data_IF_157262412004
#
_entry.id   IF_157262412004
#
_cell.length_a   1.000
_cell.length_b   1.000
_cell.length_c   1.000
_cell.angle_alpha   90.00
_cell.angle_beta   90.00
_cell.angle_gamma   90.00
#
_symmetry.space_group_name_H-M   'P 1'
#
loop_
_entity.id
_entity.type
_entity.pdbx_description
1 polymer ?
#
# COMPACT_ATOMS: atom_id res chain seq x y z
N UNK A 1 2.81 -60.67 38.05
CA UNK A 1 4.21 -60.49 38.07
C UNK A 1 4.29 -59.22 37.86
N UNK A 2 4.21 -58.85 38.78
CA UNK A 2 5.64 -58.19 39.71
C UNK A 2 6.69 -57.63 39.18
N UNK A 3 7.00 -56.46 39.15
CA UNK A 3 8.30 -55.51 38.53
C UNK A 3 8.34 -53.78 38.68
N UNK A 4 8.68 -53.70 40.00
CA UNK A 4 8.91 -52.52 40.78
C UNK A 4 10.53 -52.04 39.79
N UNK A 5 10.82 -50.76 40.62
CA UNK A 5 12.48 -50.30 40.47
C UNK A 5 12.22 -49.38 39.46
N UNK A 6 12.80 -47.65 39.40
CA UNK A 6 13.27 -47.14 40.73
C UNK A 6 13.57 -45.60 40.44
N UNK A 7 13.18 -44.87 40.94
CA UNK A 7 13.37 -43.40 41.16
C UNK A 7 15.02 -42.78 40.91
N UNK A 8 15.41 -41.77 40.51
CA UNK A 8 16.35 -40.85 40.58
C UNK A 8 16.36 -39.79 39.99
N UNK A 9 16.04 -38.99 41.43
CA UNK A 9 15.79 -37.40 41.54
C UNK A 9 17.32 -36.93 41.21
N UNK A 10 17.76 -36.32 40.25
CA UNK A 10 19.06 -35.35 40.01
C UNK A 10 18.67 -33.80 40.38
N UNK A 11 18.72 -33.45 41.55
CA UNK A 11 18.44 -31.32 41.88
C UNK A 11 20.31 -31.50 41.67
N UNK A 12 20.41 -30.49 40.59
CA UNK A 12 21.77 -29.61 41.01
C UNK A 12 21.22 -27.64 41.44
N UNK A 13 22.22 -28.01 42.20
CA UNK A 13 22.64 -26.28 42.94
C UNK A 13 23.77 -25.27 42.33
N UNK A 14 23.95 -24.47 42.55
CA UNK A 14 24.95 -23.49 42.69
C UNK A 14 25.39 -23.35 40.61
N UNK A 15 25.86 -21.85 40.71
CA UNK A 15 26.42 -20.72 41.54
C UNK A 15 26.09 -19.39 41.56
N UNK A 16 25.70 -19.02 42.48
CA UNK A 16 25.49 -17.10 42.25
C UNK A 16 26.99 -16.67 42.12
N UNK A 17 27.03 -15.64 41.33
CA UNK A 17 28.14 -15.12 40.81
C UNK A 17 27.60 -13.65 41.27
N UNK A 18 28.14 -12.88 42.80
CA UNK A 18 27.96 -11.85 43.02
C UNK A 18 29.28 -10.59 42.68
N UNK A 19 28.68 -9.79 41.91
CA UNK A 19 30.17 -8.75 41.89
C UNK A 19 29.65 -7.37 41.73
N UNK A 20 29.41 -7.20 43.26
CA UNK A 20 29.40 -5.93 43.47
C UNK A 20 30.69 -4.82 43.52
N UNK A 21 30.76 -3.83 43.00
CA UNK A 21 31.46 -2.65 42.60
C UNK A 21 30.59 -1.20 42.78
N UNK A 22 30.50 -1.08 43.66
CA UNK A 22 30.48 0.75 43.90
C UNK A 22 31.41 1.85 44.37
N UNK A 23 31.50 2.57 43.59
CA UNK A 23 31.99 4.17 44.24
C UNK A 23 31.03 4.85 43.49
N UNK A 24 30.39 5.55 44.24
CA UNK A 24 30.57 6.99 45.14
C UNK A 24 30.65 8.09 44.16
N UNK A 25 29.41 8.89 44.37
CA UNK A 25 29.75 10.41 44.49
C UNK A 25 30.55 11.38 43.38
N UNK A 26 29.94 12.73 43.12
CA UNK A 26 30.58 13.68 42.85
C UNK A 26 29.46 14.90 42.34
N UNK A 27 29.53 15.85 43.51
CA UNK A 27 28.54 17.34 43.53
C UNK A 27 28.91 18.12 42.83
N UNK A 28 27.98 19.13 41.58
CA UNK A 28 28.34 19.67 41.84
C UNK A 28 27.80 20.77 40.55
N UNK A 29 26.31 21.88 40.69
CA UNK A 29 26.56 22.78 40.94
C UNK A 29 27.15 23.55 40.28
N UNK A 30 26.72 24.43 39.39
CA UNK A 30 27.00 25.48 38.14
C UNK A 30 25.98 26.07 37.26
N UNK A 31 25.65 26.95 38.17
CA UNK A 31 24.91 28.38 37.63
C UNK A 31 25.85 29.24 37.03
N UNK A 32 25.31 29.32 35.66
CA UNK A 32 26.07 30.79 35.13
C UNK A 32 25.05 31.02 34.03
N UNK A 33 24.15 32.25 33.89
CA UNK A 33 23.96 33.18 33.06
C UNK A 33 24.72 33.84 31.82
N UNK A 34 24.72 33.91 30.89
CA UNK A 34 25.05 35.01 30.22
C UNK A 34 23.71 35.20 29.29
N UNK A 35 23.74 36.37 29.08
CA UNK A 35 22.88 37.25 28.54
C UNK A 35 23.52 38.52 27.31
N UNK A 36 22.73 38.62 26.27
CA UNK A 36 22.88 39.87 25.42
C UNK A 36 23.87 39.21 24.02
N UNK A 37 23.64 39.40 22.60
CA UNK A 37 23.10 40.72 22.11
C UNK A 37 22.54 40.51 20.89
N UNK A 38 22.62 41.62 20.15
CA UNK A 38 21.72 42.15 18.88
C UNK A 38 23.39 42.06 17.66
N UNK A 39 23.04 41.38 16.62
CA UNK A 39 23.60 42.81 15.89
C UNK A 39 22.96 42.03 14.13
N UNK A 40 22.20 42.87 13.69
CA UNK A 40 21.61 43.02 12.54
C UNK A 40 23.27 43.51 11.61
N UNK A 41 23.00 42.67 10.80
CA UNK A 41 23.70 43.24 9.85
C UNK A 41 23.11 42.95 8.35
N UNK A 42 22.53 43.57 7.87
CA UNK A 42 21.91 43.45 6.54
C UNK A 42 23.20 43.57 5.35
N UNK A 43 23.43 42.68 3.62
CA UNK A 43 23.88 42.81 3.44
C UNK A 43 23.04 42.81 1.92
N UNK A 44 23.45 44.07 0.90
CA UNK A 44 22.76 43.91 -0.13
C UNK A 44 23.22 43.32 -1.43
N UNK A 45 22.32 43.03 -2.38
CA UNK A 45 22.04 42.79 -4.02
C UNK A 45 23.19 41.48 -4.65
N UNK A 46 22.28 40.80 -5.14
CA UNK A 46 23.00 40.89 -6.83
C UNK A 46 21.44 40.08 -7.49
N UNK A 47 21.74 40.44 -8.82
CA UNK A 47 20.34 40.51 -9.30
C UNK A 47 20.32 39.41 -10.22
N UNK A 48 18.78 38.34 -9.71
CA UNK A 48 18.22 37.53 -10.88
C UNK A 48 17.02 37.67 -11.90
N UNK A 49 17.53 37.69 -13.05
CA UNK A 49 17.01 37.80 -14.21
C UNK A 49 15.34 37.10 -13.97
N UNK A 50 14.33 38.04 -14.21
CA UNK A 50 13.06 37.67 -14.58
C UNK A 50 13.43 36.96 -16.37
N UNK A 51 12.66 35.55 -15.99
CA UNK A 51 12.33 34.71 -16.98
C UNK A 51 11.39 35.24 -17.44
N UNK A 52 10.57 36.15 -18.64
CA UNK A 52 8.80 36.05 -18.50
C UNK A 52 8.64 34.90 -19.59
N UNK A 53 7.95 34.00 -19.02
CA UNK A 53 7.23 32.88 -19.52
C UNK A 53 5.83 33.63 -19.90
N UNK A 54 5.51 33.63 -21.28
CA UNK A 54 4.02 33.91 -21.60
C UNK A 54 3.84 32.67 -21.26
N UNK A 55 2.44 32.77 -20.56
CA UNK A 55 1.02 31.75 -20.74
C UNK A 55 0.28 32.22 -21.58
N UNK A 56 0.12 31.08 -22.97
CA UNK A 56 -0.45 31.36 -23.62
C UNK A 56 -2.20 30.34 -22.96
N UNK A 57 -2.86 31.71 -22.60
CA UNK A 57 -3.83 31.04 -22.48
C UNK A 57 -5.15 30.63 -23.87
N UNK A 58 -4.82 29.42 -24.59
CA UNK A 58 -6.18 28.81 -25.47
C UNK A 58 -7.67 28.49 -24.87
N UNK A 59 -8.28 29.78 -25.57
CA UNK A 59 -9.60 29.92 -24.58
C UNK A 59 -10.31 28.87 -26.36
N UNK A 60 -10.30 27.87 -25.84
CA UNK A 60 -11.51 27.42 -27.02
C UNK A 60 -12.83 27.93 -26.76
N UNK A 61 -12.88 29.06 -28.02
CA UNK A 61 -14.32 29.30 -28.12
C UNK A 61 -14.98 28.60 -28.84
N UNK A 62 -15.80 27.24 -28.50
CA UNK A 62 -16.91 26.59 -29.21
C UNK A 62 -18.23 26.93 -29.23
N UNK A 63 -18.92 27.40 -30.79
CA UNK A 63 -20.27 27.85 -30.43
C UNK A 63 -20.88 27.47 -30.46
N UNK A 64 -21.03 26.00 -30.53
CA UNK A 64 -21.88 24.61 -30.52
C UNK A 64 -22.66 24.17 -29.29
N UNK A 65 -22.44 24.70 -28.37
CA UNK A 65 -22.49 24.65 -26.83
C UNK A 65 -24.04 25.26 -26.49
N UNK A 66 -24.74 25.95 -26.86
CA UNK A 66 -25.81 26.90 -26.40
C UNK A 66 -27.43 26.17 -26.48
N UNK A 67 -27.59 24.95 -26.77
CA UNK A 67 -28.76 24.61 -26.85
C UNK A 67 -29.28 22.76 -26.13
N UNK A 68 -28.99 23.28 -24.56
CA UNK A 68 -30.15 21.82 -24.38
C UNK A 68 -29.70 21.81 -22.88
N UNK A 69 -29.88 23.03 -22.05
CA UNK A 69 -30.77 23.23 -20.81
C UNK A 69 -31.87 23.71 -20.77
N UNK A 70 -32.70 22.73 -20.36
CA UNK A 70 -34.22 23.31 -20.44
C UNK A 70 -34.90 21.74 -19.97
N UNK A 71 -34.76 20.78 -19.61
CA UNK A 71 -35.47 19.39 -19.27
C UNK A 71 -34.93 18.61 -18.30
N UNK A 72 -34.25 19.00 -17.44
CA UNK A 72 -33.88 17.85 -16.02
C UNK A 72 -33.85 19.17 -14.67
N UNK A 73 -34.89 18.93 -13.84
CA UNK A 73 -34.39 19.57 -12.51
C UNK A 73 -32.99 19.44 -11.19
N UNK A 74 -33.18 19.90 -10.38
CA UNK A 74 -32.05 20.15 -9.52
C UNK A 74 -31.67 18.77 -8.90
N UNK A 75 -30.97 17.59 -9.81
CA UNK A 75 -30.39 16.44 -9.02
C UNK A 75 -29.54 15.81 -10.04
N UNK A 76 -29.37 15.93 -11.39
CA UNK A 76 -28.86 15.06 -12.47
C UNK A 76 -27.44 15.33 -12.29
N UNK A 77 -26.82 13.82 -11.56
CA UNK A 77 -25.40 13.83 -11.64
C UNK A 77 -24.67 13.37 -13.15
N UNK A 78 -24.15 14.12 -14.24
CA UNK A 78 -23.64 13.05 -15.30
C UNK A 78 -22.23 12.07 -14.75
N UNK A 79 -22.61 11.36 -15.04
CA UNK A 79 -21.41 10.28 -15.57
C UNK A 79 -20.94 9.57 -16.69
N UNK A 80 -19.61 9.73 -17.05
CA UNK A 80 -19.52 9.39 -18.16
C UNK A 80 -19.41 8.10 -18.20
N UNK A 81 -20.41 7.19 -19.04
CA UNK A 81 -20.66 5.95 -19.03
C UNK A 81 -19.89 5.51 -20.24
N UNK A 82 -18.72 4.26 -20.37
CA UNK A 82 -18.73 3.56 -21.09
C UNK A 82 -19.72 3.00 -21.93
N UNK A 83 -19.90 3.47 -23.65
CA UNK A 83 -20.93 2.48 -24.32
C UNK A 83 -20.18 1.93 -25.27
N UNK A 84 -20.27 0.57 -25.24
CA UNK A 84 -19.80 -0.34 -26.36
C UNK A 84 -20.91 -0.81 -27.31
N UNK A 85 -20.38 -0.34 -28.60
CA UNK A 85 -21.08 -0.89 -29.67
C UNK A 85 -22.26 -1.80 -29.82
N UNK A 86 -23.09 -0.93 -30.54
CA UNK A 86 -24.11 -2.08 -31.54
C UNK A 86 -24.72 -1.14 -33.29
N UNK A 87 -24.40 -1.94 -34.00
CA UNK A 87 -25.23 -1.86 -35.54
C UNK A 87 -24.73 -0.27 -36.30
N UNK A 88 -24.01 -0.46 -37.69
CA UNK A 88 -23.64 0.63 -38.41
C UNK A 88 -23.15 0.67 -39.20
N UNK A 89 -23.32 -0.64 -40.26
CA UNK A 89 -22.10 -0.23 -41.61
C UNK A 89 -22.22 0.67 -42.59
N UNK A 90 -20.80 1.27 -42.52
CA UNK A 90 -20.28 2.16 -43.83
C UNK A 90 -19.18 1.80 -44.28
N UNK A 91 -19.17 2.04 -45.46
CA UNK A 91 -17.14 2.22 -46.15
C UNK A 91 -16.82 3.43 -46.06
N UNK A 92 -15.50 2.99 -45.38
CA UNK A 92 -14.78 3.84 -46.58
C UNK A 92 -13.13 3.63 -46.10
N UNK A 93 -12.07 3.51 -47.07
CA UNK A 93 -10.84 3.54 -47.43
C UNK A 93 -9.98 3.58 -46.25
N UNK A 94 -8.74 2.67 -46.72
CA UNK A 94 -7.55 3.09 -45.57
C UNK A 94 -6.40 4.84 -45.45
N UNK A 95 -6.42 5.60 -44.64
CA UNK A 95 -5.67 6.93 -44.56
C UNK A 95 -4.86 6.67 -44.03
N UNK A 96 -3.50 6.10 -43.96
CA UNK A 96 -2.04 5.90 -43.39
C UNK A 96 -1.41 7.67 -43.26
N UNK A 97 -1.46 7.61 -42.09
CA UNK A 97 -0.65 8.79 -41.36
C UNK A 97 0.81 8.45 -41.67
N UNK A 98 2.01 9.40 -42.71
CA UNK A 98 2.64 9.32 -42.82
C UNK A 98 3.06 10.81 -42.13
N UNK A 99 4.18 10.45 -41.22
CA UNK A 99 5.07 12.10 -40.20
C UNK A 99 6.02 12.14 -41.43
N UNK A 100 5.62 13.02 -42.09
CA UNK A 100 7.04 13.94 -42.89
C UNK A 100 7.81 14.86 -42.22
N UNK A 101 8.76 14.68 -41.38
CA UNK A 101 9.63 15.80 -41.11
C UNK A 101 10.30 16.52 -41.86
N UNK A 102 9.89 17.58 -42.03
CA UNK A 102 10.07 19.11 -43.00
C UNK A 102 11.68 19.31 -42.55
N UNK A 103 12.74 18.60 -42.99
CA UNK A 103 14.26 19.40 -42.68
C UNK A 103 14.47 20.28 -44.36
N UNK A 104 14.29 21.68 -43.78
CA UNK A 104 14.78 22.45 -45.26
C UNK A 104 16.43 22.34 -45.31
N UNK A 105 16.94 21.66 -45.60
CA UNK A 105 18.36 22.20 -46.57
C UNK A 105 18.52 23.02 -47.97
N UNK A 106 18.51 23.83 -47.50
CA UNK A 106 19.16 25.21 -48.55
C UNK A 106 20.54 24.50 -49.46
N UNK A 107 19.34 24.78 -50.27
CA UNK A 107 20.51 24.29 -51.97
C UNK A 107 21.42 25.22 -52.17
N UNK A 108 22.73 25.51 -51.89
CA UNK A 108 23.64 25.98 -52.89
C UNK A 108 24.02 25.43 -54.14
N UNK A 109 23.44 25.92 -55.19
CA UNK A 109 24.07 25.48 -56.51
C UNK A 109 25.19 25.22 -56.89
N UNK A 110 26.60 24.88 -56.65
CA UNK A 110 28.17 25.05 -57.24
C UNK A 110 27.72 24.19 -58.92
N UNK A 111 28.23 24.30 -59.62
CA UNK A 111 28.31 23.72 -60.28
C UNK A 111 30.12 23.08 -60.88
N UNK A 112 30.07 21.68 -61.39
CA UNK A 112 31.15 21.21 -61.62
C UNK A 112 31.04 20.27 -62.49
N UNK A 113 31.57 20.15 -63.73
CA UNK A 113 31.42 19.66 -64.86
C UNK A 113 32.59 18.49 -64.54
N UNK A 114 32.11 16.93 -64.73
CA UNK A 114 33.31 15.90 -65.22
C UNK A 114 33.61 15.03 -64.05
N UNK A 115 32.45 13.99 -64.08
CA UNK A 115 33.02 12.54 -63.60
C UNK A 115 31.49 11.52 -63.75
N UNK A 116 31.79 11.38 -65.24
CA UNK A 116 30.72 9.81 -65.45
C UNK A 116 31.85 8.73 -64.81
N UNK A 117 30.31 7.78 -63.79
CA UNK A 117 31.06 6.82 -62.79
C UNK A 117 29.50 6.32 -62.42
N UNK A 118 28.89 5.08 -63.54
CA UNK A 118 27.87 4.36 -63.22
C UNK A 118 26.87 4.22 -62.01
N UNK A 119 25.76 4.32 -62.01
CA UNK A 119 24.34 4.15 -61.40
C UNK A 119 24.81 2.48 -60.89
N UNK A 120 24.84 2.41 -59.94
CA UNK A 120 24.81 1.53 -59.15
C UNK A 120 23.14 0.81 -58.42
N UNK A 121 22.89 -0.09 -59.39
CA UNK A 121 21.03 -0.52 -58.93
C UNK A 121 21.23 -1.25 -57.58
N UNK A 122 20.84 -0.62 -56.81
CA UNK A 122 20.36 -1.46 -56.03
C UNK A 122 19.78 -2.63 -55.44
N UNK A 123 20.08 -3.82 -55.06
CA UNK A 123 19.78 -5.36 -55.37
C UNK A 123 18.69 -5.28 -54.05
N UNK A 124 17.32 -6.15 -54.61
CA UNK A 124 16.23 -6.28 -53.86
C UNK A 124 16.90 -7.05 -52.56
N UNK A 125 17.09 -6.27 -51.33
CA UNK A 125 17.47 -6.96 -50.20
C UNK A 125 16.38 -8.37 -49.87
N UNK A 126 16.11 -9.44 -50.00
CA UNK A 126 15.64 -10.57 -49.56
C UNK A 126 14.96 -10.26 -48.14
N UNK A 127 13.72 -10.38 -47.43
CA UNK A 127 13.18 -9.89 -46.44
C UNK A 127 13.45 -11.36 -45.45
N UNK A 128 14.71 -11.52 -44.61
CA UNK A 128 14.22 -12.85 -43.83
C UNK A 128 13.32 -13.09 -43.80
N UNK A 129 12.49 -13.82 -43.75
CA UNK A 129 10.94 -14.81 -43.25
C UNK A 129 11.55 -15.10 -41.74
N UNK A 130 10.69 -14.50 -40.45
CA UNK A 130 10.88 -14.44 -39.37
C UNK A 130 10.41 -16.28 -39.50
N UNK A 131 11.31 -17.11 -38.99
CA UNK A 131 10.80 -18.34 -38.74
C UNK A 131 10.07 -18.05 -37.41
N UNK A 132 8.37 -19.00 -36.72
CA UNK A 132 8.29 -19.18 -35.74
C UNK A 132 9.03 -19.66 -34.54
N UNK A 133 9.47 -19.63 -33.93
CA UNK A 133 10.49 -19.77 -32.63
C UNK A 133 9.59 -21.29 -31.92
N UNK A 134 9.75 -22.48 -32.25
CA UNK A 134 9.54 -23.59 -31.30
C UNK A 134 9.53 -23.54 -29.76
N UNK A 135 10.50 -22.39 -29.43
CA UNK A 135 10.16 -22.33 -27.88
C UNK A 135 9.34 -21.42 -27.55
N UNK A 136 9.29 -21.24 -26.30
CA UNK A 136 8.74 -19.96 -25.46
C UNK A 136 9.74 -18.80 -25.50
N UNK A 137 9.93 -17.81 -25.46
CA UNK A 137 10.60 -16.45 -25.50
C UNK A 137 11.06 -16.38 -23.64
N UNK A 138 11.92 -16.68 -22.85
CA UNK A 138 11.79 -16.54 -21.26
C UNK A 138 11.49 -15.32 -20.45
N UNK A 139 11.84 -14.25 -21.55
CA UNK A 139 11.75 -13.13 -21.29
C UNK A 139 10.12 -12.44 -21.03
N UNK A 140 9.30 -13.19 -22.28
CA UNK A 140 7.95 -12.88 -21.89
C UNK A 140 7.38 -13.51 -20.81
N UNK A 141 7.75 -14.64 -20.47
CA UNK A 141 7.43 -15.34 -19.14
C UNK A 141 7.84 -14.69 -17.85
N UNK A 142 8.88 -14.14 -17.62
CA UNK A 142 9.28 -13.17 -16.84
C UNK A 142 8.76 -11.91 -16.73
N UNK A 143 8.47 -11.23 -17.53
CA UNK A 143 7.70 -9.96 -17.56
C UNK A 143 6.11 -10.75 -17.32
N UNK A 144 5.39 -11.09 -17.77
CA UNK A 144 4.13 -11.99 -17.55
C UNK A 144 3.93 -12.26 -15.89
N UNK A 145 5.27 -12.44 -15.13
CA UNK A 145 5.26 -12.84 -14.00
C UNK A 145 5.19 -11.65 -13.03
N UNK A 146 6.05 -10.80 -13.31
CA UNK A 146 6.27 -9.51 -13.46
C UNK A 146 5.19 -8.70 -13.63
N UNK A 147 4.62 -8.73 -13.90
CA UNK A 147 2.96 -8.19 -14.67
C UNK A 147 1.78 -8.39 -13.06
N UNK A 148 1.99 -9.18 -13.78
CA UNK A 148 0.95 -9.93 -12.34
C UNK A 148 1.11 -9.68 -11.40
N UNK A 149 2.50 -9.91 -10.07
CA UNK A 149 2.94 -9.55 -9.28
C UNK A 149 2.67 -7.91 -8.98
N UNK A 150 3.10 -6.83 -10.03
CA UNK A 150 2.66 -6.11 -9.82
C UNK A 150 1.28 -5.28 -9.90
N UNK A 151 0.32 -5.91 -10.30
CA UNK A 151 -1.40 -5.70 -10.31
C UNK A 151 -1.30 -6.30 -8.68
N UNK A 152 -1.23 -7.66 -8.54
CA UNK A 152 -1.58 -7.84 -6.77
C UNK A 152 -0.94 -7.48 -5.53
N UNK A 153 0.14 -6.73 -6.03
CA UNK A 153 1.00 -5.46 -4.78
C UNK A 153 -0.16 -4.17 -5.12
N UNK A 154 -0.41 -4.04 -5.94
CA UNK A 154 -1.40 -2.53 -6.03
C UNK A 154 -2.52 -1.83 -4.86
N UNK A 155 -1.91 -1.98 -3.81
CA UNK A 155 -2.46 -1.75 -2.39
C UNK A 155 -2.01 -1.61 -1.21
N UNK A 156 -0.98 -2.27 -1.39
CA UNK A 156 0.04 -2.48 -0.53
C UNK A 156 1.24 -1.19 0.33
N UNK A 157 0.91 -0.86 1.32
CA UNK A 157 1.48 0.40 1.82
C UNK A 157 3.03 0.61 1.22
N UNK A 158 3.14 1.70 0.69
CA UNK A 158 4.80 2.04 0.50
C UNK A 158 5.52 1.88 -0.90
N UNK A 159 6.39 1.94 -1.00
CA UNK A 159 6.90 1.76 -2.19
C UNK A 159 7.78 -0.04 -2.30
N UNK A 160 6.98 -0.46 -3.21
CA UNK A 160 7.36 -1.81 -3.84
C UNK A 160 8.52 -1.78 -4.87
N UNK A 161 9.34 -2.89 -4.49
CA UNK A 161 10.81 -3.25 -5.52
C UNK A 161 10.48 -4.60 -5.56
N UNK A 162 10.30 -4.88 -7.02
CA UNK A 162 9.92 -6.68 -7.55
C UNK A 162 11.45 -6.64 -8.27
N UNK A 163 12.28 -8.03 -7.96
CA UNK A 163 12.61 -8.59 -9.09
C UNK A 163 11.82 -9.74 -8.60
N UNK A 164 12.41 -10.73 -10.43
CA UNK A 164 12.10 -11.78 -10.90
C UNK A 164 12.85 -12.67 -10.93
N UNK A 165 13.32 -13.42 -10.96
CA UNK A 165 14.69 -14.39 -11.44
C UNK A 165 14.23 -14.90 -12.83
N UNK A 166 14.95 -15.27 -13.18
CA UNK A 166 15.16 -15.67 -14.73
C UNK A 166 14.35 -17.61 -15.03
N UNK A 167 13.84 -17.53 -16.23
CA UNK A 167 13.23 -18.72 -16.04
C UNK A 167 14.95 -20.01 -16.58
N UNK A 168 14.94 -21.00 -15.56
CA UNK A 168 15.99 -21.95 -15.46
C UNK A 168 15.39 -23.35 -16.93
N UNK A 169 14.55 -23.05 -17.28
CA UNK A 169 13.84 -23.82 -18.29
C UNK A 169 13.88 -23.55 -19.90
N UNK A 170 14.61 -23.37 -20.79
CA UNK A 170 14.42 -23.24 -22.17
C UNK A 170 13.83 -23.80 -22.87
N UNK A 171 13.08 -24.62 -22.62
CA UNK A 171 13.05 -26.56 -23.37
C UNK A 171 10.63 -26.06 -23.21
N UNK A 172 10.51 -25.08 -23.12
CA UNK A 172 8.93 -24.78 -23.21
C UNK A 172 8.25 -24.72 -24.88
N UNK A 173 7.25 -25.30 -25.08
CA UNK A 173 6.67 -25.06 -26.20
C UNK A 173 5.94 -23.98 -26.11
N UNK A 174 5.87 -23.04 -27.61
CA UNK A 174 5.32 -21.46 -27.62
C UNK A 174 4.22 -21.48 -26.79
N UNK A 175 3.32 -21.01 -26.59
CA UNK A 175 1.94 -20.56 -25.76
C UNK A 175 1.40 -19.17 -26.12
N UNK A 176 0.18 -19.58 -26.54
CA UNK A 176 -0.45 -18.23 -26.66
C UNK A 176 -1.45 -17.40 -25.54
N UNK A 177 -1.82 -18.23 -24.98
CA UNK A 177 -2.10 -17.81 -23.19
C UNK A 177 -1.32 -18.34 -22.08
N UNK A 178 -0.45 -17.25 -21.91
CA UNK A 178 0.18 -17.66 -20.52
C UNK A 178 -0.72 -17.43 -19.59
N UNK A 179 -1.07 -17.89 -18.47
CA UNK A 179 -1.91 -17.51 -16.88
C UNK A 179 -0.70 -17.46 -16.13
N UNK A 180 -0.50 -16.45 -15.55
CA UNK A 180 0.14 -16.34 -13.86
C UNK A 180 -0.71 -16.71 -12.42
N UNK A 181 -0.36 -17.48 -11.77
CA UNK A 181 -0.96 -17.90 -10.43
C UNK A 181 0.24 -17.46 -9.12
N UNK A 182 -0.41 -17.48 -8.17
CA UNK A 182 -0.07 -17.70 -6.98
C UNK A 182 -0.05 -19.08 -6.74
N UNK A 183 1.06 -20.12 -5.93
CA UNK A 183 0.83 -21.08 -5.36
C UNK A 183 0.09 -20.72 -4.22
N UNK A 184 -1.00 -22.15 -3.36
CA UNK A 184 -2.06 -21.86 -2.37
C UNK A 184 -0.61 -21.52 -1.18
N UNK A 185 -0.93 -20.67 -0.59
CA UNK A 185 0.02 -20.66 0.49
C UNK A 185 1.41 -19.32 0.34
N UNK A 186 1.49 -19.00 -0.94
CA UNK A 186 2.56 -18.20 -1.34
C UNK A 186 2.19 -16.76 -0.90
N UNK A 187 3.05 -15.71 -0.52
CA UNK A 187 3.32 -14.81 -0.16
C UNK A 187 3.35 -13.23 -1.37
N UNK A 188 2.18 -12.37 -1.21
CA UNK A 188 2.27 -11.51 -1.80
C UNK A 188 3.88 -10.88 -1.53
N UNK A 189 4.42 -10.58 -0.66
CA UNK A 189 5.96 -10.33 -0.10
C UNK A 189 6.85 -10.47 0.40
N UNK A 190 7.91 -10.56 -0.15
CA UNK A 190 9.36 -11.01 0.68
C UNK A 190 9.47 -12.19 -0.76
N UNK A 191 10.44 -13.44 0.14
CA UNK A 191 11.00 -14.41 -0.62
C UNK A 191 9.84 -15.07 -1.14
N UNK A 192 8.74 -15.05 -2.65
CA UNK A 192 7.86 -16.07 -2.96
C UNK A 192 8.58 -16.36 -4.44
N UNK A 193 7.38 -17.25 -4.69
CA UNK A 193 7.42 -18.43 -6.30
C UNK A 193 5.68 -18.24 -6.77
N UNK A 194 6.02 -17.51 -8.05
CA UNK A 194 5.22 -17.24 -9.06
C UNK A 194 5.39 -18.54 -10.03
N UNK A 195 4.08 -18.95 -10.52
CA UNK A 195 3.77 -20.07 -11.41
C UNK A 195 2.98 -19.30 -12.67
N UNK A 196 3.45 -19.79 -13.82
CA UNK A 196 2.93 -19.80 -14.81
C UNK A 196 2.81 -21.12 -15.46
N UNK A 197 1.34 -20.94 -15.89
CA UNK A 197 0.69 -21.89 -16.62
C UNK A 197 0.60 -21.91 -18.00
N UNK A 198 0.41 -22.39 -19.35
CA UNK A 198 -0.43 -22.38 -20.34
C UNK A 198 -1.16 -23.72 -20.46
N UNK A 199 -2.36 -23.47 -20.76
CA UNK A 199 -3.49 -24.35 -21.15
C UNK A 199 -3.98 -24.75 -22.30
N UNK A 200 -2.59 -24.39 -23.48
CA UNK A 200 -2.80 -24.89 -24.59
C UNK A 200 -3.32 -26.30 -25.02
N UNK A 201 -2.27 -26.43 -26.41
CA UNK A 201 -2.37 -27.99 -27.00
C UNK A 201 -1.09 -28.82 -26.47
N UNK A 202 -0.22 -27.95 -26.00
CA UNK A 202 0.73 -28.79 -24.86
C UNK A 202 0.82 -27.84 -23.14
N UNK A 203 0.19 -28.20 -22.95
CA UNK A 203 0.11 -27.93 -21.53
C UNK A 203 1.51 -28.09 -20.52
N UNK A 204 1.49 -26.93 -19.69
CA UNK A 204 2.94 -27.11 -19.17
C UNK A 204 2.94 -25.78 -17.77
N UNK A 205 3.87 -26.11 -17.00
CA UNK A 205 3.40 -24.90 -15.78
C UNK A 205 5.13 -25.04 -15.42
N UNK A 206 5.39 -23.68 -14.90
CA UNK A 206 6.77 -23.67 -14.68
C UNK A 206 6.65 -22.42 -13.49
N UNK A 207 7.40 -22.59 -12.53
CA UNK A 207 7.54 -22.05 -11.10
C UNK A 207 8.92 -20.78 -11.45
N UNK A 208 8.71 -19.61 -11.21
CA UNK A 208 9.30 -18.65 -11.69
C UNK A 208 9.75 -18.24 -9.73
N UNK A 209 10.98 -17.70 -9.29
CA UNK A 209 11.36 -17.42 -8.11
C UNK A 209 11.63 -16.07 -8.00
N UNK A 210 10.80 -15.17 -7.30
CA UNK A 210 10.38 -13.99 -7.34
C UNK A 210 10.89 -13.23 -5.37
N UNK A 211 11.39 -11.96 -5.24
CA UNK A 211 11.71 -11.32 -4.68
C UNK A 211 10.84 -9.78 -4.60
N UNK A 212 10.11 -9.91 -3.34
CA UNK A 212 9.29 -8.74 -3.70
C UNK A 212 9.55 -7.84 -2.20
N UNK A 213 10.60 -6.96 -2.25
CA UNK A 213 10.60 -5.86 -1.44
C UNK A 213 9.66 -4.74 -0.98
N UNK A 214 9.20 -4.40 0.42
CA UNK A 214 7.85 -2.90 0.34
C UNK A 214 8.78 -2.17 1.78
N UNK A 215 9.15 -1.09 0.90
CA UNK A 215 10.15 -0.01 1.51
C UNK A 215 8.51 1.01 2.17
N UNK A 216 7.78 0.55 3.53
CA UNK A 216 6.86 1.81 3.97
C UNK A 216 7.37 2.32 5.14
N UNK A 217 6.57 3.40 5.62
CA UNK A 217 6.75 3.63 6.92
C UNK A 217 5.59 2.71 7.87
N UNK A 218 6.25 2.58 9.03
CA UNK A 218 5.86 1.62 10.30
C UNK A 218 6.56 2.58 11.79
N UNK A 219 5.17 2.22 12.37
CA UNK A 219 5.40 2.81 13.60
C UNK A 219 6.34 1.85 14.45
N UNK A 220 6.97 2.76 15.75
CA UNK A 220 7.60 2.21 16.43
C UNK A 220 7.28 3.08 18.27
N UNK A 221 7.84 2.52 19.06
CA UNK A 221 7.07 2.81 20.25
C UNK A 221 8.37 3.79 20.61
N UNK A 222 7.54 5.45 20.67
CA UNK A 222 7.93 6.56 21.06
C UNK A 222 8.87 6.44 22.84
N UNK A 223 8.00 5.72 23.39
CA UNK A 223 8.77 5.35 24.91
C UNK A 223 8.38 3.95 25.20
N UNK A 224 8.80 3.85 26.59
CA UNK A 224 8.02 2.50 27.04
C UNK A 224 6.83 2.63 27.71
N UNK A 225 6.17 1.64 27.27
CA UNK A 225 4.51 1.32 27.03
C UNK A 225 4.32 0.08 27.66
N UNK A 226 3.48 -0.12 29.30
CA UNK A 226 3.39 -1.21 29.69
C UNK A 226 2.26 -1.52 29.82
N UNK A 227 2.30 -2.85 30.10
CA UNK A 227 1.31 -3.94 29.56
C UNK A 227 -0.33 -2.98 30.31
N UNK A 228 -1.39 -3.30 29.94
CA UNK A 228 -2.93 -2.19 30.12
C UNK A 228 -2.61 -1.00 29.75
N UNK A 229 -1.52 -0.17 29.28
CA UNK A 229 -1.79 1.14 29.04
C UNK A 229 -2.70 1.44 27.71
N UNK A 230 -2.89 2.42 27.57
CA UNK A 230 -3.81 3.14 25.94
C UNK A 230 -2.64 3.54 25.39
N UNK A 231 -2.59 3.36 23.80
CA UNK A 231 -1.35 3.85 22.99
C UNK A 231 -2.16 4.92 22.68
N UNK A 232 -1.55 6.13 22.92
CA UNK A 232 -1.61 7.39 22.22
C UNK A 232 -0.75 7.63 20.99
N UNK A 233 -1.23 9.13 20.60
CA UNK A 233 -0.60 9.52 19.02
C UNK A 233 0.72 10.07 20.00
N UNK A 234 1.37 10.49 20.94
CA UNK A 234 2.38 10.72 20.89
C UNK A 234 3.49 9.55 21.35
N UNK A 235 3.10 8.32 21.57
CA UNK A 235 3.47 7.19 21.82
C UNK A 235 4.10 6.85 20.92
N UNK A 236 3.73 7.08 19.37
CA UNK A 236 4.27 7.19 18.29
C UNK A 236 5.04 7.29 17.69
N UNK A 237 6.51 6.77 17.15
CA UNK A 237 7.12 7.00 15.91
C UNK A 237 7.39 6.72 15.02
N UNK A 238 7.39 7.35 13.61
CA UNK A 238 7.10 6.81 12.33
C UNK A 238 8.87 6.41 11.89
N UNK A 239 8.69 5.25 11.55
CA UNK A 239 9.92 4.89 10.73
C UNK A 239 9.77 4.34 9.29
N UNK A 240 10.97 4.55 8.67
CA UNK A 240 10.96 3.66 7.11
C UNK A 240 11.82 2.56 7.26
N UNK A 241 11.44 1.68 7.13
CA UNK A 241 12.31 0.31 6.63
C UNK A 241 11.71 -0.22 6.01
N UNK A 242 12.17 -1.42 5.68
CA UNK A 242 11.74 -3.18 4.77
C UNK A 242 10.75 -3.75 5.57
N UNK A 243 9.60 -3.67 4.77
CA UNK A 243 8.41 -4.70 6.22
C UNK A 243 8.94 -6.23 5.61
N UNK A 244 9.51 -6.75 4.67
CA UNK A 244 10.11 -8.04 4.46
C UNK A 244 10.60 -8.37 5.71
N UNK A 245 12.05 -7.84 6.35
CA UNK A 245 12.61 -8.03 7.44
C UNK A 245 11.63 -8.20 8.94
N UNK A 246 10.76 -7.26 8.92
CA UNK A 246 9.63 -7.18 9.73
C UNK A 246 8.90 -8.32 9.45
N UNK A 247 7.91 -8.52 11.19
CA UNK A 247 6.70 -9.62 11.73
C UNK A 247 5.63 -8.68 10.68
N UNK A 248 4.79 -9.69 10.19
CA UNK A 248 3.92 -9.37 9.50
C UNK A 248 2.56 -8.74 10.19
N UNK A 249 3.04 -8.77 11.91
CA UNK A 249 2.34 -8.12 12.54
C UNK A 249 2.30 -6.85 12.78
N UNK A 250 3.55 -6.25 11.99
CA UNK A 250 3.82 -4.53 12.10
C UNK A 250 2.49 -4.19 11.59
N UNK A 251 2.41 -3.05 12.36
CA UNK A 251 1.41 -1.84 11.89
C UNK A 251 2.14 -0.62 11.91
N UNK A 252 1.33 -0.67 10.12
CA UNK A 252 2.09 0.48 9.56
C UNK A 252 0.74 1.49 9.33
N UNK A 253 -0.26 2.11 9.95
CA UNK A 253 -1.34 2.57 9.86
C UNK A 253 -1.16 3.04 11.65
N UNK A 254 -1.37 4.29 11.89
CA UNK A 254 -1.30 5.05 13.34
C UNK A 254 -2.85 4.69 13.67
N UNK A 255 -4.32 4.76 12.68
CA UNK A 255 -5.39 4.69 13.32
C UNK A 255 -5.76 3.15 13.40
N UNK A 256 -4.79 2.10 13.10
CA UNK A 256 -4.89 0.89 13.89
C UNK A 256 -4.78 0.72 15.11
N UNK A 257 -3.62 1.87 15.52
CA UNK A 257 -2.58 1.31 16.96
C UNK A 257 -3.48 2.62 18.27
N UNK A 258 -3.76 3.52 17.42
CA UNK A 258 -4.50 4.39 18.46
C UNK A 258 -5.64 4.25 19.32
N UNK A 259 -5.26 4.06 20.18
CA UNK A 259 -7.09 3.70 21.19
C UNK A 259 -6.75 2.60 21.55
N UNK A 260 -5.95 1.88 21.32
CA UNK A 260 -5.31 0.03 21.82
C UNK A 260 -4.84 0.00 22.85
N UNK A 261 -4.68 -1.12 23.51
CA UNK A 261 -3.98 -1.14 24.74
C UNK A 261 -3.01 -2.08 24.66
N UNK A 262 -1.83 -2.03 25.16
CA UNK A 262 -1.16 -2.66 24.91
C UNK A 262 -1.52 -4.15 26.09
N UNK A 263 -0.92 -5.39 25.54
CA UNK A 263 -0.64 -6.87 26.29
C UNK A 263 0.27 -6.86 26.55
N UNK A 264 1.01 -6.76 26.07
CA UNK A 264 2.49 -6.74 26.78
C UNK A 264 3.64 -5.47 26.94
N UNK A 265 4.60 -5.71 27.41
CA UNK A 265 5.66 -4.39 27.58
C UNK A 265 6.13 -4.27 26.41
N UNK A 266 5.97 -2.99 25.73
CA UNK A 266 6.76 -2.46 24.62
C UNK A 266 7.94 -1.72 25.22
N UNK A 267 9.15 -1.91 24.52
CA UNK A 267 9.89 -0.91 25.08
C UNK A 267 10.41 -0.04 23.93
N UNK A 268 10.84 1.24 23.96
CA UNK A 268 11.14 2.17 23.19
C UNK A 268 12.13 2.23 21.81
N UNK A 269 11.81 2.25 20.58
CA UNK A 269 12.20 1.77 19.72
C UNK A 269 11.87 0.52 18.91
N UNK A 270 10.84 -0.26 19.84
CA UNK A 270 10.71 -1.39 19.03
C UNK A 270 9.18 -0.95 18.23
N UNK A 271 9.48 -1.70 16.92
CA UNK A 271 8.28 -1.67 16.09
C UNK A 271 7.00 -2.60 16.80
N UNK A 272 5.86 -1.47 16.85
CA UNK A 272 4.38 -1.49 17.33
C UNK A 272 3.95 -2.82 16.42
N UNK A 273 3.37 -4.01 17.11
CA UNK A 273 2.79 -5.23 16.39
C UNK A 273 1.45 -5.19 17.10
N UNK A 274 0.75 -5.14 15.95
CA UNK A 274 -0.74 -5.92 16.65
C UNK A 274 -0.95 -7.18 17.43
N UNK A 275 -0.14 -8.12 17.29
CA UNK A 275 -0.26 -8.90 18.35
C UNK A 275 -0.23 -8.72 19.78
N UNK A 276 0.73 -7.45 20.07
CA UNK A 276 0.82 -7.29 20.85
C UNK A 276 -0.03 -6.25 21.25
N UNK A 277 -1.18 -5.86 20.97
CA UNK A 277 -2.29 -5.00 20.61
C UNK A 277 -3.64 -5.78 21.11
N UNK A 278 -4.14 -4.68 21.96
CA UNK A 278 -5.91 -5.31 22.23
C UNK A 278 -6.66 -4.36 22.45
N UNK A 279 -7.87 -4.27 21.48
CA UNK A 279 -8.71 -3.29 20.71
C UNK A 279 -9.00 -2.82 22.74
N UNK A 280 -9.06 -1.27 23.02
CA UNK A 280 -9.24 -0.75 24.52
C UNK A 280 -10.86 -1.37 25.09
N UNK A 281 -10.94 -1.85 26.56
CA UNK A 281 -12.71 -2.08 26.63
C UNK A 281 -13.57 -0.67 26.63
N UNK A 282 -14.26 -0.60 25.74
CA UNK A 282 -14.84 0.42 25.60
C UNK A 282 -16.24 0.48 26.21
N UNK A 283 -16.69 -1.02 27.13
CA UNK A 283 -17.37 -0.86 28.29
C UNK A 283 -17.22 -2.54 29.12
N UNK A 284 -17.52 -2.08 30.19
CA UNK A 284 -17.75 -3.12 30.95
C UNK A 284 -19.06 -4.15 31.41
N UNK A 285 -18.87 -5.00 31.90
CA UNK A 285 -19.81 -6.25 31.97
C UNK A 285 -20.62 -5.49 33.26
N UNK A 286 -22.02 -5.09 33.30
CA UNK A 286 -22.72 -4.35 34.21
C UNK A 286 -22.60 -2.76 34.39
N UNK A 287 -22.14 -2.15 33.39
CA UNK A 287 -21.83 -0.80 33.12
C UNK A 287 -23.45 -0.31 32.45
N UNK A 288 -24.19 1.13 32.94
CA UNK A 288 -25.36 1.59 32.26
C UNK A 288 -24.55 2.17 31.08
N UNK A 289 -25.50 1.68 30.24
CA UNK A 289 -25.18 2.58 28.97
C UNK A 289 -26.15 2.58 27.67
N UNK A 290 -25.94 4.01 27.08
CA UNK A 290 -27.12 4.83 26.26
C UNK A 290 -27.29 3.79 25.01
N UNK A 291 -28.82 2.55 24.63
CA UNK A 291 -28.52 1.88 23.76
C UNK A 291 -29.72 3.29 22.66
N UNK A 292 -29.26 3.05 21.33
CA UNK A 292 -29.57 4.06 20.60
C UNK A 292 -29.73 3.37 19.32
N UNK A 293 -31.07 3.23 18.72
CA UNK A 293 -31.43 2.67 17.81
C UNK A 293 -32.11 3.62 16.39
N UNK A 294 -30.97 3.91 15.17
CA UNK A 294 -31.82 4.89 14.57
C UNK A 294 -32.35 4.22 13.20
N UNK A 295 -33.43 4.82 13.17
CA UNK A 295 -34.18 4.07 11.57
C UNK A 295 -34.42 5.48 10.78
N UNK A 296 -35.03 5.13 9.70
CA UNK A 296 -35.27 6.30 8.75
C UNK A 296 -35.73 7.20 9.31
N UNK A 297 -35.39 8.73 9.69
CA UNK A 297 -36.00 9.83 10.60
C UNK A 297 -36.33 9.97 11.66
N UNK A 298 -35.94 8.95 12.70
CA UNK A 298 -36.15 8.78 13.87
C UNK A 298 -34.89 7.95 14.30
N UNK A 299 -34.85 8.29 16.00
CA UNK A 299 -33.57 7.89 16.74
C UNK A 299 -34.50 7.62 17.96
N UNK A 300 -34.19 6.14 18.68
CA UNK A 300 -35.14 6.22 19.85
C UNK A 300 -33.68 5.72 20.45
N UNK A 301 -33.63 6.23 22.10
CA UNK A 301 -32.39 5.83 22.92
C UNK A 301 -33.37 5.14 24.03
N UNK A 302 -32.75 4.38 24.81
CA UNK A 302 -33.06 3.91 25.89
C UNK A 302 -31.79 3.57 26.78
N UNK A 303 -32.15 3.31 27.92
CA UNK A 303 -31.12 3.10 29.03
C UNK A 303 -30.58 1.18 29.25
N UNK A 304 -29.38 0.50 29.19
CA UNK A 304 -29.94 -0.66 29.53
C UNK A 304 -28.24 -0.85 30.15
N UNK A 305 -28.16 -2.40 31.02
CA UNK A 305 -27.14 -2.57 31.53
C UNK A 305 -26.22 -3.68 30.81
N UNK A 306 -25.11 -3.30 30.58
CA UNK A 306 -24.19 -4.77 29.05
C UNK A 306 -24.11 -5.81 30.01
N UNK A 307 -24.21 -6.96 29.71
CA UNK A 307 -24.20 -8.10 30.13
C UNK A 307 -22.50 -8.87 29.58
N UNK A 308 -21.91 -8.13 28.79
CA UNK A 308 -20.44 -8.82 28.36
C UNK A 308 -19.19 -7.50 27.95
N UNK A 309 -18.27 -7.24 28.81
CA UNK A 309 -17.22 -6.66 28.20
C UNK A 309 -16.88 -6.46 26.85
N UNK A 310 -16.89 -5.29 25.95
CA UNK A 310 -16.60 -5.01 24.59
C UNK A 310 -15.70 -3.60 24.23
N UNK A 311 -14.98 -3.73 23.02
CA UNK A 311 -14.15 -2.55 22.55
C UNK A 311 -15.00 -1.48 21.61
N UNK A 312 -14.56 -1.07 21.54
CA UNK A 312 -15.69 0.03 20.45
C UNK A 312 -15.89 -0.56 18.90
N UNK A 313 -16.74 -0.72 18.47
CA UNK A 313 -17.00 -1.23 17.17
C UNK A 313 -17.16 -2.93 17.26
N UNK A 314 -16.87 -3.66 18.67
CA UNK A 314 -17.77 -4.88 18.53
C UNK A 314 -18.88 -5.03 19.31
N UNK A 315 -19.78 -5.86 18.72
CA UNK A 315 -21.07 -6.68 18.92
C UNK A 315 -21.18 -7.04 20.68
N UNK A 316 -22.22 -6.41 21.63
CA UNK A 316 -22.24 -6.41 22.91
C UNK A 316 -23.89 -6.92 22.99
N UNK A 317 -24.02 -7.74 23.92
CA UNK A 317 -25.41 -7.55 24.20
C UNK A 317 -25.64 -6.70 25.81
N UNK A 318 -27.09 -6.19 25.53
CA UNK A 318 -27.21 -5.02 27.08
C UNK A 318 -29.10 -5.56 27.11
N UNK A 319 -29.50 -5.57 28.54
CA UNK A 319 -30.16 -5.95 29.06
C UNK A 319 -30.89 -4.57 29.31
N UNK A 320 -32.23 -4.21 28.61
CA UNK A 320 -32.76 -3.25 29.16
C UNK A 320 -33.78 -2.77 30.44
N UNK A 321 -33.91 -2.17 30.92
CA UNK A 321 -34.92 -1.95 31.94
C UNK A 321 -35.93 -2.37 32.41
N UNK A 322 -37.06 -2.92 31.19
CA UNK A 322 -37.70 -3.62 30.68
C UNK A 322 -37.33 -4.77 30.32
N UNK A 323 -36.39 -5.25 30.78
CA UNK A 323 -35.52 -7.00 31.07
C UNK A 323 -35.47 -7.22 29.40
N UNK A 324 -35.49 -6.66 28.56
CA UNK A 324 -35.18 -7.32 27.27
C UNK A 324 -34.34 -7.35 26.45
N UNK A 325 -33.87 -8.27 25.81
CA UNK A 325 -31.81 -8.43 25.30
C UNK A 325 -31.78 -7.67 24.42
N UNK A 326 -30.82 -6.75 24.00
CA UNK A 326 -30.76 -6.37 22.68
C UNK A 326 -29.23 -6.67 22.57
N UNK A 327 -29.17 -6.63 20.98
CA UNK A 327 -27.51 -6.98 20.51
C UNK A 327 -27.27 -5.60 19.68
N UNK A 328 -26.33 -4.86 20.18
CA UNK A 328 -25.78 -3.62 19.28
C UNK A 328 -24.27 -3.41 19.14
N UNK A 329 -23.66 -2.76 18.19
CA UNK A 329 -22.37 -2.47 18.23
C UNK A 329 -21.94 -1.17 19.28
N UNK A 330 -21.15 -1.52 20.11
CA UNK A 330 -20.10 0.02 20.87
C UNK A 330 -20.04 0.89 19.98
N UNK A 331 -20.40 2.02 20.05
CA UNK A 331 -19.49 2.96 19.60
C UNK A 331 -19.85 4.54 20.50
N UNK A 332 -18.78 5.39 20.18
CA UNK A 332 -18.87 7.01 20.92
C UNK A 332 -19.98 7.86 20.60
N UNK A 333 -20.47 8.44 21.25
CA UNK A 333 -21.92 9.04 21.00
C UNK A 333 -21.13 10.62 20.78
N UNK A 334 -21.94 11.53 20.13
CA UNK A 334 -21.16 13.18 19.85
C UNK A 334 -21.01 13.38 21.69
N UNK A 335 -21.33 13.01 22.30
CA UNK A 335 -21.26 13.76 23.72
C UNK A 335 -19.76 13.25 24.31
N UNK A 336 -19.23 12.23 23.59
CA UNK A 336 -17.98 11.58 24.46
C UNK A 336 -18.46 10.17 24.81
N UNK A 337 -19.72 10.08 25.17
CA UNK A 337 -20.95 8.94 25.92
C UNK A 337 -20.34 7.59 24.85
N UNK A 338 -20.62 6.41 25.97
CA UNK A 338 -20.34 5.43 25.30
C UNK A 338 -21.72 5.09 25.01
N UNK A 339 -22.33 4.63 23.58
CA UNK A 339 -23.44 4.24 23.23
C UNK A 339 -23.94 2.77 22.45
N UNK A 340 -24.63 2.10 22.44
CA UNK A 340 -24.55 1.00 22.24
C UNK A 340 -25.60 0.96 20.97
N UNK A 341 -25.00 1.14 19.01
CA UNK A 341 -26.25 1.35 18.18
C UNK A 341 -26.60 -0.13 18.06
N UNK A 342 -28.07 -0.38 17.60
CA UNK A 342 -28.52 -1.41 17.23
C UNK A 342 -28.93 -1.40 15.72
N UNK A 343 -28.68 -1.95 14.89
CA UNK A 343 -29.12 -2.36 13.70
C UNK A 343 -31.34 -2.63 13.71
N UNK A 344 -31.69 -1.98 13.42
CA UNK A 344 -33.38 -2.43 13.21
C UNK A 344 -33.23 -2.87 11.93
#
# INVERSE_FOLDING_TARGET
MAGNFGGGLASAPRAQRALRHGIRTCVRSGLLAVALSLADLAVPGLAQAASTTASVAGIATDPAAEHLGNTFGPGAVVIPGHHTAADGIVSNTPNAYNVSNAARTVATANANPNAAMAAAVPAPQAASATVPSQFQNTEVIRQTAERFLREQTTGLPGRVTLTVSDAVSNRMPSCAGLEPFLPPGARLWGATTVGVRCSGERPWTLYLQARVSINATYFVAARQINPGETIGPNDLSPRQGDLTLLPRTVATDAGQIIGTVAVNRITSGLPIRSDLLRSAIAVQQGQTVRVVSRGSGFEVSTEGQVLSRASAGDPVQVRTRTGQLVSGTVKTGKNGNVEVEVAL
#
